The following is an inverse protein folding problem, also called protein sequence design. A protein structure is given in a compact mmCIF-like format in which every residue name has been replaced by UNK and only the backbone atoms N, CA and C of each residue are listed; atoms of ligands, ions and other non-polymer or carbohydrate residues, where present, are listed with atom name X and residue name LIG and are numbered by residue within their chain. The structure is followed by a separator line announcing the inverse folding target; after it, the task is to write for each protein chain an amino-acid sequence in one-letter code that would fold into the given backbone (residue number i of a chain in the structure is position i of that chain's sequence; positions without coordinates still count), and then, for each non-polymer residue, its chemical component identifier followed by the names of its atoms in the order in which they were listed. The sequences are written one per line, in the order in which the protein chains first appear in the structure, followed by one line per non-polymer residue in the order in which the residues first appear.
data_IF_334890497906
#
_entry.id   IF_334890497906
#
_cell.length_a   1.000
_cell.length_b   1.000
_cell.length_c   1.000
_cell.angle_alpha   90.00
_cell.angle_beta   90.00
_cell.angle_gamma   90.00
#
_symmetry.space_group_name_H-M   'P 1'
#
loop_
_entity.id
_entity.type
_entity.pdbx_description
1 polymer ?
#
# COMPACT_ATOMS: atom_id res chain seq x y z
N UNK A 1 -17.85 2.58 3.59
CA UNK A 1 -16.28 3.15 3.38
C UNK A 1 -15.39 2.12 3.44
N UNK A 2 -14.82 1.87 2.82
CA UNK A 2 -13.53 0.55 2.94
C UNK A 2 -12.71 0.39 3.83
N UNK A 3 -12.44 -0.84 4.47
CA UNK A 3 -11.79 -0.98 5.56
C UNK A 3 -10.05 -0.51 5.63
N UNK A 4 -9.69 -0.10 4.16
CA UNK A 4 -8.44 0.66 4.21
C UNK A 4 -8.19 2.25 4.10
N UNK A 5 -9.38 3.14 4.55
CA UNK A 5 -9.87 4.42 4.86
C UNK A 5 -9.15 4.59 6.25
N UNK A 6 -9.06 3.28 7.12
CA UNK A 6 -8.31 3.03 7.96
C UNK A 6 -7.04 3.43 8.42
N UNK A 7 -6.26 3.44 7.27
CA UNK A 7 -4.28 3.66 7.09
C UNK A 7 -4.28 5.18 7.07
N UNK A 8 -5.44 6.29 6.87
CA UNK A 8 -5.41 7.41 6.92
C UNK A 8 -4.75 7.73 8.43
N UNK A 9 -4.11 8.63 8.47
CA UNK A 9 -3.60 9.34 9.87
C UNK A 9 -2.11 8.65 9.84
N UNK A 10 -2.18 7.19 9.92
CA UNK A 10 -1.10 6.42 10.05
C UNK A 10 0.31 6.60 9.82
N UNK A 11 1.42 6.67 10.35
CA UNK A 11 3.03 6.89 10.42
C UNK A 11 3.50 5.83 9.79
N UNK A 12 4.23 6.02 8.30
CA UNK A 12 5.35 4.91 8.03
C UNK A 12 6.20 5.04 9.16
N UNK A 13 6.83 3.82 9.58
CA UNK A 13 7.74 3.53 10.18
C UNK A 13 8.68 2.88 9.98
N UNK A 14 8.62 1.97 8.69
CA UNK A 14 9.19 1.69 7.79
C UNK A 14 9.49 0.69 6.40
N UNK A 15 9.69 1.15 5.67
CA UNK A 15 9.79 0.64 4.18
C UNK A 15 11.00 -0.61 3.83
N UNK A 16 10.13 -1.71 3.32
CA UNK A 16 11.12 -2.85 2.73
C UNK A 16 10.83 -3.09 1.38
N UNK A 17 11.97 -3.52 0.42
CA UNK A 17 11.91 -4.46 -0.87
C UNK A 17 12.34 -5.58 -0.67
N UNK A 18 11.75 -6.60 -0.60
CA UNK A 18 12.10 -7.60 -0.82
C UNK A 18 11.91 -8.92 -1.72
N UNK A 19 12.48 -9.89 -2.57
CA UNK A 19 12.14 -10.85 -3.37
C UNK A 19 10.97 -9.89 -4.15
N UNK A 20 10.83 -9.01 -5.04
CA UNK A 20 9.71 -8.71 -6.19
C UNK A 20 8.68 -8.00 -5.16
N UNK A 21 8.69 -8.15 -3.99
CA UNK A 21 7.74 -7.66 -2.76
C UNK A 21 7.89 -6.53 -2.08
N UNK A 22 6.70 -5.29 -1.65
CA UNK A 22 7.01 -4.31 -0.93
C UNK A 22 6.13 -4.37 0.10
N UNK A 23 7.25 -4.08 1.29
CA UNK A 23 6.41 -3.99 2.37
C UNK A 23 6.49 -2.38 2.81
N UNK A 24 5.24 -1.91 3.31
CA UNK A 24 5.13 -0.76 4.11
C UNK A 24 4.40 -1.19 5.37
N UNK A 25 5.26 -0.55 6.78
CA UNK A 25 5.24 -1.05 8.40
C UNK A 25 4.57 0.58 8.43
N UNK A 26 3.45 0.93 8.97
CA UNK A 26 2.73 1.42 9.43
C UNK A 26 2.62 1.24 11.13
N UNK A 27 2.31 2.36 11.78
CA UNK A 27 2.45 2.70 13.33
C UNK A 27 0.54 2.01 13.90
N UNK A 28 0.28 0.80 12.67
CA UNK A 28 -0.63 0.41 13.29
C UNK A 28 -1.07 -0.78 12.24
N UNK A 29 -0.75 -0.64 11.12
CA UNK A 29 -1.14 -1.64 10.19
C UNK A 29 0.08 -2.45 9.07
N UNK A 30 0.19 -3.16 8.44
CA UNK A 30 1.14 -3.59 7.62
C UNK A 30 0.59 -3.90 6.43
N UNK A 31 1.54 -2.96 5.03
CA UNK A 31 0.66 -3.34 3.76
C UNK A 31 1.60 -4.23 3.05
N UNK A 32 1.64 -5.28 2.81
CA UNK A 32 2.21 -6.32 1.79
C UNK A 32 1.72 -6.23 0.89
N UNK A 33 2.50 -5.64 -0.89
CA UNK A 33 2.39 -6.01 -2.03
C UNK A 33 2.88 -7.13 -2.60
N UNK A 34 2.42 -7.76 -3.62
CA UNK A 34 3.29 -8.89 -4.33
C UNK A 34 2.76 -8.10 -5.56
N UNK A 35 2.22 -7.78 -6.12
CA UNK A 35 2.58 -6.54 -7.67
C UNK A 35 3.51 -5.29 -7.64
N UNK A 36 3.51 -5.12 -8.70
CA UNK A 36 3.73 -3.95 -8.98
C UNK A 36 3.62 -2.80 -8.26
N UNK A 37 4.87 -2.40 -7.05
CA UNK A 37 4.46 -1.24 -6.88
C UNK A 37 5.36 0.22 -7.31
N UNK A 38 4.72 1.23 -7.71
CA UNK A 38 5.34 2.30 -8.29
C UNK A 38 5.43 3.56 -7.34
N UNK A 39 6.43 4.25 -7.17
CA UNK A 39 6.36 5.59 -6.42
C UNK A 39 6.56 6.81 -7.07
N UNK A 40 5.80 7.79 -6.41
CA UNK A 40 5.62 8.88 -7.02
C UNK A 40 6.19 10.15 -5.73
N UNK A 41 7.08 11.47 -6.37
CA UNK A 41 7.94 11.02 -7.94
C UNK A 41 9.22 10.00 -8.05
N UNK A 42 9.29 9.39 -7.80
CA UNK A 42 10.12 8.16 -7.99
C UNK A 42 11.42 7.75 -6.96
N UNK A 43 10.96 8.37 -5.71
CA UNK A 43 12.04 8.05 -4.61
C UNK A 43 10.44 7.73 -3.66
N UNK A 44 11.47 6.21 -2.78
CA UNK A 44 10.99 6.04 -1.92
C UNK A 44 10.45 6.91 -0.44
N UNK A 45 9.16 6.68 0.11
CA UNK A 45 8.55 7.56 1.13
C UNK A 45 10.00 7.02 2.13
N UNK A 46 9.63 8.29 3.16
CA UNK A 46 10.83 8.09 3.86
C UNK A 46 9.90 7.85 5.29
N UNK A 47 10.60 7.03 6.20
CA UNK A 47 9.82 7.31 7.62
C UNK A 47 9.62 8.73 8.59
N UNK A 48 8.54 8.43 9.08
CA UNK A 48 7.94 9.32 9.19
C UNK A 48 6.66 9.79 8.69
N UNK A 49 6.86 9.84 7.28
CA UNK A 49 5.44 10.40 6.64
C UNK A 49 4.28 9.71 7.10
N UNK A 50 2.92 10.69 7.00
CA UNK A 50 2.10 10.19 7.43
C UNK A 50 0.79 9.83 5.98
N UNK A 51 0.36 8.38 5.72
CA UNK A 51 -0.92 8.58 5.05
C UNK A 51 -1.80 9.53 4.97
N UNK A 52 -1.88 9.97 3.97
CA UNK A 52 -2.71 11.61 3.80
C UNK A 52 -4.45 10.95 3.37
N UNK A 53 -4.16 10.07 2.02
CA UNK A 53 -5.49 9.25 1.58
C UNK A 53 -5.16 8.05 0.86
N UNK A 54 -6.02 7.74 0.74
CA UNK A 54 -6.42 5.99 -0.20
C UNK A 54 -7.52 6.34 -0.94
N UNK A 55 -6.80 6.25 -2.43
CA UNK A 55 -7.86 6.37 -3.28
C UNK A 55 -7.67 4.43 -4.14
N UNK A 56 -8.44 4.47 -4.75
CA UNK A 56 -8.92 3.74 -5.51
C UNK A 56 -9.36 3.85 -7.24
N UNK A 57 -7.66 3.85 -7.59
CA UNK A 57 -8.19 4.56 -9.24
C UNK A 57 -8.28 3.73 -10.03
N UNK A 58 -9.66 4.12 -10.58
CA UNK A 58 -10.45 2.94 -11.18
C UNK A 58 -10.31 1.26 -11.44
N UNK A 59 -9.89 0.59 -10.75
CA UNK A 59 -10.03 -0.42 -10.42
C UNK A 59 -8.54 -1.15 -11.18
N UNK A 60 -8.23 -0.18 -11.33
CA UNK A 60 -6.60 -0.23 -11.86
C UNK A 60 -5.84 -0.42 -10.91
N UNK A 61 -5.38 0.72 -9.76
CA UNK A 61 -3.98 0.56 -9.13
C UNK A 61 -5.04 1.09 -7.26
N UNK A 62 -4.50 0.56 -6.48
CA UNK A 62 -4.54 1.20 -4.81
C UNK A 62 -3.44 2.60 -4.28
N UNK A 63 -3.91 3.64 -4.56
CA UNK A 63 -2.84 4.56 -4.62
C UNK A 63 -2.88 5.39 -2.89
N UNK A 64 -1.97 4.92 -2.35
CA UNK A 64 -1.69 5.90 -1.12
C UNK A 64 -1.15 6.95 -1.18
N UNK A 65 -1.79 8.44 -0.76
CA UNK A 65 -1.19 9.55 -0.87
C UNK A 65 -0.26 9.57 0.49
N UNK A 66 0.90 10.10 1.10
CA UNK A 66 1.81 10.33 1.89
C UNK A 66 2.02 11.52 1.95
N UNK A 67 2.17 12.56 2.94
CA UNK A 67 3.41 13.39 3.42
C UNK A 67 3.91 14.19 2.52
N UNK A 68 4.31 15.35 2.21
CA UNK A 68 5.14 15.71 0.74
C UNK A 68 4.64 15.64 -0.56
N UNK A 69 3.37 14.98 -0.81
CA UNK A 69 3.18 14.74 -2.37
C UNK A 69 3.47 13.38 -2.71
N UNK A 70 4.38 12.69 -1.79
CA UNK A 70 4.75 11.03 -1.90
C UNK A 70 3.28 10.45 -2.27
N UNK A 71 3.74 9.31 -3.41
CA UNK A 71 2.29 8.38 -3.78
C UNK A 71 3.17 7.12 -3.89
N UNK A 72 2.30 5.85 -3.35
CA UNK A 72 2.74 4.70 -3.88
C UNK A 72 1.55 4.03 -4.36
N UNK A 73 1.84 3.65 -5.87
CA UNK A 73 0.79 2.84 -6.67
C UNK A 73 0.96 1.57 -6.13
N UNK A 74 0.01 0.36 -6.34
CA UNK A 74 -0.14 -0.80 -6.31
C UNK A 74 -1.03 -1.18 -6.95
N UNK A 75 -0.80 -1.51 -8.33
CA UNK A 75 -0.99 -2.21 -9.81
C UNK A 75 -1.98 -3.38 -9.31
N UNK A 76 -3.47 -3.31 -9.63
CA UNK A 76 -4.13 -4.43 -9.34
C UNK A 76 -4.76 -4.75 -10.89
N UNK A 77 -4.24 -4.75 -12.07
CA UNK A 77 -3.61 -5.38 -13.17
C UNK A 77 -3.31 -6.64 -13.07
N UNK A 78 -4.12 -7.79 -13.72
CA UNK A 78 -3.89 -9.36 -13.51
C UNK A 78 -2.47 -9.12 -14.24
N UNK A 79 -1.95 -9.04 -15.47
CA UNK A 79 -0.76 -9.04 -15.86
C UNK A 79 0.43 -8.57 -14.95
N UNK A 80 0.47 -7.96 -14.25
CA UNK A 80 1.41 -7.81 -12.97
C UNK A 80 1.46 -8.98 -11.50
N UNK A 81 0.47 -9.98 -11.79
CA UNK A 81 0.31 -10.33 -10.41
C UNK A 81 1.23 -11.62 -10.23
N UNK A 82 2.10 -11.53 -9.61
CA UNK A 82 3.50 -11.93 -9.05
C UNK A 82 2.60 -13.74 -7.82
N UNK A 83 2.04 -13.06 -6.93
CA UNK A 83 0.91 -13.40 -6.44
C UNK A 83 -0.11 -13.95 -5.81
N UNK A 84 -0.86 -14.74 -4.90
CA UNK A 84 -2.57 -14.85 -5.07
C UNK A 84 -3.28 -13.45 -4.73
N UNK A 85 -2.65 -12.72 -4.47
CA UNK A 85 -3.28 -11.28 -3.85
C UNK A 85 -2.62 -10.33 -4.51
N UNK A 86 -2.92 -9.35 -4.90
CA UNK A 86 -2.18 -7.96 -5.80
C UNK A 86 -1.83 -7.40 -3.93
N UNK A 87 -2.65 -7.15 -3.64
CA UNK A 87 -1.99 -6.93 -2.41
C UNK A 87 -3.00 -6.99 -0.44
N UNK A 88 -2.22 -7.43 0.83
CA UNK A 88 -3.41 -7.33 2.10
C UNK A 88 -2.34 -6.12 2.78
N UNK A 89 -3.65 -6.37 3.57
CA UNK A 89 -3.16 -4.86 4.98
C UNK A 89 -3.51 -5.70 5.96
N UNK A 90 -2.70 -6.27 7.43
CA UNK A 90 -2.86 -6.67 8.64
C UNK A 90 -2.94 -5.46 8.96
N UNK A 91 -3.97 -4.89 10.01
CA UNK A 91 -4.48 -3.81 11.12
C UNK A 91 -3.68 -4.76 12.62
N UNK A 92 -3.57 -3.83 13.59
CA UNK A 92 -3.16 -4.04 14.63
C UNK A 92 -3.97 -4.78 15.49
N UNK A 93 -5.29 -4.91 15.13
CA UNK A 93 -6.58 -5.60 15.75
C UNK A 93 -6.65 -6.68 15.48
N UNK A 94 -6.33 -7.52 14.72
CA UNK A 94 -6.04 -8.12 14.07
C UNK A 94 -6.94 -8.50 12.24
N UNK A 95 -7.22 -7.42 12.29
CA UNK A 95 -8.42 -7.33 10.65
C UNK A 95 -7.32 -7.69 9.70
N UNK A 96 -7.82 -8.46 8.79
CA UNK A 96 -6.94 -8.69 7.42
C UNK A 96 -7.73 -8.28 6.35
N UNK A 97 -7.22 -7.41 5.65
CA UNK A 97 -8.19 -6.97 4.20
C UNK A 97 -7.01 -7.52 2.77
N UNK A 98 -7.56 -8.24 1.82
CA UNK A 98 -6.94 -8.83 0.93
C UNK A 98 -7.72 -8.48 -0.16
N UNK A 99 -6.75 -7.77 -1.04
CA UNK A 99 -7.52 -7.36 -2.46
C UNK A 99 -6.85 -8.28 -3.26
N UNK A 100 -7.78 -9.30 -4.36
CA UNK A 100 -7.45 -10.35 -5.19
C UNK A 100 -7.33 -9.69 -6.83
N UNK A 101 -7.05 -10.40 -7.05
CA UNK A 101 -7.21 -10.39 -8.96
C UNK A 101 -8.57 -10.06 -9.32
N UNK A 102 -8.71 -9.19 -10.32
CA UNK A 102 -10.28 -8.62 -10.62
C UNK A 102 -9.79 -8.46 -12.29
#
# INVERSE_FOLDING_TARGET
MSALHRLIGMRLIKFDTHDGRTSLHLDGAVITSFNRTTFYPGSQPTAGCRVEDVEYLDGVALKLVLCNNHEICISLYESDYEGPEAFNVRFSDGQIVVEQAS
#
